data_IF_106706095486
#
_entry.id   IF_106706095486
#
_cell.length_a   1.000
_cell.length_b   1.000
_cell.length_c   1.000
_cell.angle_alpha   90.00
_cell.angle_beta   90.00
_cell.angle_gamma   90.00
#
_symmetry.space_group_name_H-M   'P 1'
#
loop_
_entity.id
_entity.type
_entity.pdbx_description
1 polymer ?
#
# COMPACT_ATOMS: atom_id res chain seq x y z
N UNK A 1 29.15 -26.35 23.86
CA UNK A 1 28.38 -26.63 22.84
C UNK A 1 26.83 -27.30 23.17
N UNK A 2 26.27 -26.42 22.93
CA UNK A 2 24.83 -26.35 22.62
C UNK A 2 24.03 -25.39 21.07
N UNK A 3 24.77 -26.28 20.39
CA UNK A 3 23.85 -25.76 19.10
C UNK A 3 22.58 -26.87 18.54
N UNK A 4 21.43 -26.61 19.31
CA UNK A 4 20.52 -27.59 19.86
C UNK A 4 19.00 -27.06 19.85
N UNK A 5 18.58 -26.18 18.85
CA UNK A 5 17.00 -25.91 18.34
C UNK A 5 17.16 -24.27 17.22
N UNK A 6 17.42 -24.29 16.05
CA UNK A 6 17.33 -23.25 16.08
C UNK A 6 16.26 -23.11 14.45
N UNK A 7 15.85 -24.21 14.32
CA UNK A 7 14.79 -24.25 13.36
C UNK A 7 13.66 -25.26 13.19
N UNK A 8 13.29 -25.18 14.55
CA UNK A 8 12.07 -26.11 15.46
C UNK A 8 10.74 -24.74 15.28
N UNK A 9 10.17 -24.31 14.61
CA UNK A 9 8.79 -23.83 14.48
C UNK A 9 7.40 -24.61 14.41
N UNK A 10 6.44 -23.77 15.01
CA UNK A 10 5.08 -24.10 14.95
C UNK A 10 4.81 -24.02 13.40
N UNK A 11 3.74 -25.43 13.17
CA UNK A 11 3.52 -25.29 11.86
C UNK A 11 3.15 -24.19 11.18
N UNK A 12 2.60 -23.11 11.68
CA UNK A 12 1.85 -21.96 10.89
C UNK A 12 2.72 -21.16 10.98
N UNK A 13 4.15 -20.38 11.66
CA UNK A 13 4.97 -19.89 11.58
C UNK A 13 6.02 -20.93 10.87
N UNK A 14 6.24 -21.93 10.31
CA UNK A 14 7.12 -22.43 9.68
C UNK A 14 6.10 -22.22 7.98
N UNK A 15 5.08 -22.01 7.84
CA UNK A 15 4.66 -21.55 6.43
C UNK A 15 4.80 -20.76 6.28
N UNK A 16 4.82 -19.54 6.78
CA UNK A 16 4.50 -18.43 6.76
C UNK A 16 6.11 -17.92 6.84
N UNK A 17 7.49 -18.61 7.10
CA UNK A 17 8.71 -18.33 6.71
C UNK A 17 8.78 -19.21 5.60
N UNK A 18 8.42 -20.51 4.96
CA UNK A 18 8.54 -20.54 3.92
C UNK A 18 7.99 -19.80 2.60
N UNK A 19 7.07 -19.19 3.17
CA UNK A 19 5.73 -18.64 2.03
C UNK A 19 6.57 -17.54 1.63
N UNK A 20 7.50 -16.54 2.73
CA UNK A 20 8.09 -15.35 2.78
C UNK A 20 9.59 -15.67 2.04
N UNK A 21 10.27 -16.74 2.02
CA UNK A 21 11.15 -17.16 1.57
C UNK A 21 11.15 -17.34 -0.21
N UNK A 22 10.80 -18.29 -0.45
CA UNK A 22 10.23 -18.92 -1.74
C UNK A 22 9.28 -18.38 -2.48
N UNK A 23 8.18 -17.61 -1.92
CA UNK A 23 7.38 -17.20 -2.81
C UNK A 23 7.07 -15.84 -3.08
N UNK A 24 7.16 -15.11 -1.65
CA UNK A 24 6.91 -13.68 -1.26
C UNK A 24 8.44 -12.85 -2.30
N UNK A 25 9.85 -13.31 -1.76
CA UNK A 25 10.92 -12.93 -2.30
C UNK A 25 10.92 -13.05 -3.90
N UNK A 26 10.44 -13.54 -4.81
CA UNK A 26 10.16 -13.60 -6.11
C UNK A 26 9.19 -13.00 -6.75
N UNK A 27 8.01 -12.66 -6.21
CA UNK A 27 6.82 -12.08 -6.45
C UNK A 27 6.19 -11.00 -6.06
N UNK A 28 6.49 -10.42 -4.97
CA UNK A 28 6.62 -9.09 -4.65
C UNK A 28 6.33 -8.22 -5.79
N UNK A 29 7.69 -7.96 -6.22
CA UNK A 29 7.48 -6.81 -7.45
C UNK A 29 6.71 -6.99 -8.28
N UNK A 30 5.97 -8.04 -8.91
CA UNK A 30 5.34 -8.48 -9.98
C UNK A 30 3.89 -8.00 -9.06
N UNK A 31 3.73 -8.78 -8.44
CA UNK A 31 2.13 -8.45 -7.67
C UNK A 31 2.23 -6.95 -7.12
N UNK A 32 2.75 -6.20 -6.38
CA UNK A 32 2.93 -4.81 -6.36
C UNK A 32 3.06 -4.31 -7.95
N UNK A 33 3.05 -4.22 -9.32
CA UNK A 33 2.87 -4.23 -10.35
C UNK A 33 1.92 -4.12 -11.09
N UNK A 34 1.45 -5.33 -10.36
CA UNK A 34 -0.26 -5.73 -11.21
C UNK A 34 -0.87 -4.38 -9.72
N UNK A 35 -1.01 -4.82 -8.56
CA UNK A 35 -1.94 -3.76 -7.66
C UNK A 35 -1.83 -2.20 -8.29
N UNK A 36 -0.52 -1.56 -8.93
CA UNK A 36 -0.40 -0.16 -9.21
C UNK A 36 -1.12 -0.17 -10.11
N UNK A 37 -1.02 -0.81 -11.22
CA UNK A 37 -1.90 -0.95 -12.82
C UNK A 37 -3.18 -0.55 -12.01
N UNK A 38 -4.05 -2.12 -10.85
CA UNK A 38 -5.78 -2.02 -11.44
C UNK A 38 -5.28 -0.46 -10.17
N UNK A 39 -5.11 -0.17 -9.67
CA UNK A 39 -5.02 1.45 -8.72
C UNK A 39 -5.42 2.67 -10.05
N UNK A 40 -4.09 2.43 -10.70
CA UNK A 40 -4.60 3.51 -11.75
C UNK A 40 -5.65 3.30 -12.58
N UNK A 41 -6.15 2.01 -12.86
CA UNK A 41 -7.06 1.91 -13.80
C UNK A 41 -8.51 2.34 -13.08
N UNK A 42 -8.39 2.48 -11.74
CA UNK A 42 -9.37 2.83 -10.71
C UNK A 42 -9.50 4.50 -10.95
N UNK A 43 -8.51 5.22 -10.69
CA UNK A 43 -7.87 6.34 -10.83
C UNK A 43 -8.85 6.95 -12.46
N UNK A 44 -8.85 6.35 -13.69
CA UNK A 44 -9.10 6.67 -15.06
C UNK A 44 -10.68 6.22 -14.75
N UNK A 45 -11.20 5.95 -13.77
CA UNK A 45 -13.35 5.30 -13.50
C UNK A 45 -13.45 4.47 -14.25
N UNK A 46 -11.76 3.20 -14.59
CA UNK A 46 -12.66 1.94 -14.40
C UNK A 46 -13.12 1.19 -13.07
N UNK A 47 -13.80 0.40 -13.58
CA UNK A 47 -14.89 -0.42 -12.22
C UNK A 47 -13.73 -1.37 -11.81
N UNK A 48 -12.95 -1.62 -10.69
CA UNK A 48 -11.98 -2.69 -10.24
C UNK A 48 -12.66 -3.45 -9.22
N UNK A 49 -12.08 -4.71 -8.88
CA UNK A 49 -12.16 -5.72 -8.18
C UNK A 49 -11.51 -5.12 -6.97
N UNK A 50 -11.93 -4.95 -5.42
CA UNK A 50 -11.12 -4.62 -4.43
C UNK A 50 -10.78 -5.71 -3.66
N UNK A 51 -11.40 -6.78 -3.86
CA UNK A 51 -10.93 -7.54 -2.93
C UNK A 51 -9.72 -8.52 -3.37
N UNK A 52 -9.11 -8.38 -4.64
CA UNK A 52 -8.17 -9.01 -5.01
C UNK A 52 -6.94 -7.81 -4.29
N UNK A 53 -6.82 -6.90 -4.18
CA UNK A 53 -6.06 -5.73 -3.80
C UNK A 53 -5.90 -6.20 -2.03
N UNK A 54 -6.81 -6.21 -1.44
CA UNK A 54 -7.14 -6.53 -0.34
C UNK A 54 -6.69 -8.01 0.03
N UNK A 55 -6.40 -8.53 -0.50
CA UNK A 55 -6.08 -10.02 -0.14
C UNK A 55 -4.55 -10.28 -0.36
N UNK A 56 -3.92 -9.07 -1.40
CA UNK A 56 -2.50 -8.61 -1.76
C UNK A 56 -2.25 -8.12 -0.20
N UNK A 57 -2.48 -6.84 0.01
CA UNK A 57 -2.79 -5.96 1.42
C UNK A 57 -2.65 -7.08 2.98
N UNK A 58 -3.48 -8.09 2.90
CA UNK A 58 -3.80 -8.98 4.01
C UNK A 58 -2.64 -10.05 4.27
N UNK A 59 -2.02 -10.66 2.67
CA UNK A 59 -0.99 -11.05 3.01
C UNK A 59 0.32 -10.58 3.28
N UNK A 60 0.48 -9.31 2.92
CA UNK A 60 1.64 -8.29 3.33
C UNK A 60 1.93 -8.09 4.97
N UNK A 61 0.48 -8.07 5.37
CA UNK A 61 0.82 -7.55 7.00
C UNK A 61 1.00 -9.12 7.81
N UNK A 62 0.61 -9.98 7.22
CA UNK A 62 0.27 -11.44 8.00
C UNK A 62 2.07 -12.17 7.60
N UNK A 63 2.80 -11.45 6.13
CA UNK A 63 4.03 -11.83 6.44
C UNK A 63 5.54 -11.14 7.55
N UNK A 64 4.78 -9.53 8.01
CA UNK A 64 5.55 -9.46 9.00
C UNK A 64 5.56 -9.74 10.35
N UNK A 65 5.66 -10.88 10.20
CA UNK A 65 5.57 -11.54 11.95
C UNK A 65 6.91 -11.68 12.07
N UNK A 66 7.57 -11.18 13.26
CA UNK A 66 8.74 -11.43 13.86
C UNK A 66 9.98 -12.99 14.24
N UNK A 67 10.74 -13.22 13.46
CA UNK A 67 11.42 -14.47 13.76
C UNK A 67 11.64 -15.23 15.11
N UNK A 68 11.69 -14.03 15.65
CA UNK A 68 12.09 -14.03 17.10
C UNK A 68 11.56 -14.12 18.00
N UNK A 69 10.23 -13.31 17.84
CA UNK A 69 8.48 -13.13 18.42
C UNK A 69 7.31 -13.75 17.81
N UNK A 70 6.39 -14.72 17.51
CA UNK A 70 5.66 -14.65 16.83
C UNK A 70 4.14 -14.02 17.01
N UNK A 71 4.47 -13.29 18.46
CA UNK A 71 3.54 -12.40 18.94
C UNK A 71 3.98 -11.42 18.49
N UNK A 72 4.82 -10.80 17.85
CA UNK A 72 5.26 -9.49 17.19
C UNK A 72 4.37 -9.01 16.27
N UNK A 73 3.78 -8.91 15.61
CA UNK A 73 3.55 -8.48 13.97
C UNK A 73 4.73 -6.81 14.05
N UNK A 74 5.37 -6.84 12.78
CA UNK A 74 5.94 -5.99 12.78
C UNK A 74 5.13 -5.81 11.19
N UNK A 75 5.38 -4.18 10.53
CA UNK A 75 4.52 -3.84 9.68
C UNK A 75 5.48 -3.69 8.62
N UNK A 76 7.15 -4.43 8.64
CA UNK A 76 8.21 -3.60 7.77
C UNK A 76 7.73 -4.16 6.05
N UNK A 77 7.11 -5.32 6.46
CA UNK A 77 7.41 -5.85 4.88
C UNK A 77 6.09 -5.24 4.22
N UNK A 78 4.73 -4.81 4.68
CA UNK A 78 4.02 -3.92 4.23
C UNK A 78 4.13 -2.92 4.12
N UNK A 79 5.26 -1.86 4.92
CA UNK A 79 5.74 -0.25 4.82
C UNK A 79 6.42 -0.41 3.29
N UNK A 80 7.12 -0.92 3.11
CA UNK A 80 8.76 -1.55 2.45
C UNK A 80 8.11 -1.87 0.88
N UNK A 81 7.34 -3.23 1.00
CA UNK A 81 6.84 -3.90 -0.63
C UNK A 81 5.55 -3.20 -1.13
N UNK A 82 4.78 -2.16 0.02
CA UNK A 82 3.26 -1.68 -0.26
C UNK A 82 3.44 -0.44 -0.36
N UNK A 83 3.20 0.10 1.17
CA UNK A 83 3.22 1.28 1.38
C UNK A 83 3.87 2.25 0.57
N UNK A 84 5.17 1.90 0.69
CA UNK A 84 6.23 2.92 -0.51
C UNK A 84 5.84 3.07 -1.38
N UNK A 85 6.20 2.01 -2.52
CA UNK A 85 5.62 1.84 -3.76
C UNK A 85 4.30 2.80 -4.24
N UNK A 86 3.22 2.63 -3.62
CA UNK A 86 1.92 2.68 -3.42
C UNK A 86 2.01 4.53 -3.41
N UNK A 87 2.20 5.00 -2.49
CA UNK A 87 2.55 6.51 -1.86
C UNK A 87 3.50 6.81 -3.32
N UNK A 88 4.71 6.57 -3.72
CA UNK A 88 5.36 7.02 -4.94
C UNK A 88 4.63 7.29 -6.41
N UNK A 89 3.94 6.20 -6.35
CA UNK A 89 3.16 6.39 -7.16
C UNK A 89 1.82 6.99 -7.48
N UNK A 90 1.43 6.98 -6.49
CA UNK A 90 0.61 8.40 -6.14
C UNK A 90 0.58 9.56 -6.31
N UNK A 91 1.49 9.96 -5.68
CA UNK A 91 2.46 10.98 -5.61
C UNK A 91 3.07 11.22 -7.20
N UNK A 92 3.65 10.87 -7.76
CA UNK A 92 3.87 10.51 -9.10
C UNK A 92 2.68 10.72 -10.37
N UNK A 93 1.53 10.13 -9.77
CA UNK A 93 0.38 10.04 -11.20
C UNK A 93 -0.39 11.97 -10.51
N UNK A 94 -0.86 11.95 -8.97
CA UNK A 94 -1.42 13.49 -9.22
C UNK A 94 -0.39 14.61 -9.56
N UNK A 95 1.04 14.58 -9.41
CA UNK A 95 1.67 15.17 -9.97
C UNK A 95 2.22 15.69 -11.64
N UNK A 96 1.75 14.81 -12.07
CA UNK A 96 1.59 14.72 -13.27
C UNK A 96 0.08 15.12 -14.04
N UNK A 97 -0.85 14.54 -13.33
CA UNK A 97 -2.66 14.89 -13.47
C UNK A 97 -2.26 17.00 -13.25
N UNK A 98 -1.51 17.39 -12.25
CA UNK A 98 -1.80 18.66 -11.74
C UNK A 98 -0.93 19.32 -12.51
N UNK A 99 0.45 19.63 -12.67
CA UNK A 99 0.87 19.94 -14.09
C UNK A 99 0.17 19.96 -15.58
N UNK A 100 -0.76 18.79 -15.91
CA UNK A 100 -1.31 19.27 -17.21
C UNK A 100 -2.44 20.03 -17.07
N UNK A 101 -3.07 19.40 -15.45
CA UNK A 101 -4.27 20.64 -15.57
C UNK A 101 -4.10 22.15 -15.50
N UNK A 102 -2.72 22.68 -14.38
CA UNK A 102 -2.97 24.13 -14.22
C UNK A 102 -2.32 24.51 -15.87
N UNK A 103 -2.10 23.86 -16.58
CA UNK A 103 -1.45 24.17 -17.71
C UNK A 103 -2.46 24.68 -18.95
N UNK A 104 -3.94 24.13 -18.57
CA UNK A 104 -4.59 24.36 -19.15
C UNK A 104 -5.81 25.53 -18.45
N UNK A 105 -6.41 25.06 -17.38
CA UNK A 105 -7.26 25.69 -16.48
C UNK A 105 -6.41 26.78 -15.37
N UNK A 106 -7.44 27.20 -14.76
CA UNK A 106 -7.79 28.47 -13.68
C UNK A 106 -7.24 28.15 -12.42
N UNK A 107 -6.54 28.61 -11.49
CA UNK A 107 -5.96 28.31 -10.27
C UNK A 107 -7.17 27.79 -9.17
N UNK A 108 -8.85 28.59 -9.70
CA UNK A 108 -9.88 28.06 -9.00
C UNK A 108 -10.54 26.89 -9.29
N UNK A 109 -9.73 26.13 -10.82
CA UNK A 109 -10.44 25.25 -11.13
C UNK A 109 -9.64 24.03 -10.77
N UNK A 110 -8.11 24.27 -10.31
CA UNK A 110 -7.53 23.33 -9.71
C UNK A 110 -7.86 22.72 -8.25
N UNK A 111 -8.28 23.95 -7.55
CA UNK A 111 -8.18 23.72 -6.09
C UNK A 111 -9.66 23.06 -5.98
N UNK A 112 -10.64 23.45 -6.88
CA UNK A 112 -11.78 22.38 -6.83
C UNK A 112 -11.72 21.11 -7.10
N UNK A 113 -10.29 20.79 -8.36
CA UNK A 113 -10.19 19.08 -8.75
C UNK A 113 -9.66 18.69 -7.60
N UNK A 114 -8.73 19.25 -6.99
CA UNK A 114 -8.28 18.82 -5.95
C UNK A 114 -8.76 18.46 -4.77
N UNK A 115 -9.68 19.06 -4.31
CA UNK A 115 -10.77 19.05 -2.81
C UNK A 115 -11.41 17.42 -3.95
N UNK A 116 -11.96 17.43 -4.66
CA UNK A 116 -12.32 16.17 -5.15
C UNK A 116 -11.77 14.86 -5.76
N UNK A 117 -10.53 15.38 -5.89
CA UNK A 117 -9.50 13.70 -5.89
C UNK A 117 -9.32 13.59 -4.38
N UNK A 118 -8.97 14.12 -3.23
CA UNK A 118 -8.96 14.17 -2.30
C UNK A 118 -9.72 13.09 -1.40
N UNK A 119 -10.83 13.61 -1.85
CA UNK A 119 -12.60 12.79 -1.30
C UNK A 119 -12.24 11.60 -1.83
N UNK A 120 -11.97 10.83 -2.96
CA UNK A 120 -11.94 9.81 -4.05
C UNK A 120 -11.27 8.93 -3.03
N UNK A 121 -9.72 9.96 -3.13
CA UNK A 121 -8.72 8.84 -2.61
C UNK A 121 -8.87 8.41 -1.05
N UNK A 122 -9.67 9.58 0.06
CA UNK A 122 -10.16 8.86 1.04
C UNK A 122 -11.18 7.84 1.23
N UNK A 123 -11.72 7.80 0.17
CA UNK A 123 -12.51 6.84 0.07
C UNK A 123 -11.90 5.11 -0.05
N UNK A 124 -11.17 5.77 -1.61
CA UNK A 124 -10.17 4.65 -2.06
C UNK A 124 -9.29 3.99 -0.62
N UNK A 125 -8.38 4.51 0.05
CA UNK A 125 -7.61 4.35 1.23
C UNK A 125 -9.06 3.57 2.67
N UNK A 126 -9.98 4.23 2.73
CA UNK A 126 -10.87 3.38 3.59
C UNK A 126 -11.26 1.86 2.95
N UNK A 127 -11.68 2.08 1.86
CA UNK A 127 -11.77 0.58 1.04
C UNK A 127 -10.92 -0.31 1.07
N UNK A 128 -9.17 -0.28 0.95
CA UNK A 128 -8.34 -1.01 0.94
C UNK A 128 -8.17 -1.23 2.81
N UNK A 129 -8.00 -0.23 3.27
CA UNK A 129 -7.48 -0.26 4.83
C UNK A 129 -8.76 -0.29 5.69
N UNK A 130 -10.03 -0.49 5.41
CA UNK A 130 -11.37 -0.71 6.61
C UNK A 130 -11.00 -2.22 6.77
N UNK A 131 -10.52 -3.11 6.16
CA UNK A 131 -10.62 -4.43 6.28
C UNK A 131 -9.16 -5.28 7.08
N UNK A 132 -7.67 -4.06 6.76
CA UNK A 132 -6.69 -4.68 7.41
C UNK A 132 -6.77 -4.02 9.09
N UNK A 133 -8.02 -4.59 9.47
CA UNK A 133 -8.48 -3.50 10.64
C UNK A 133 -8.27 -3.60 12.15
N UNK A 134 -6.33 -3.74 12.49
CA UNK A 134 -6.27 -3.69 13.47
C UNK A 134 -4.42 -2.71 13.67
N UNK A 135 -4.29 -2.19 12.56
CA UNK A 135 -3.22 -1.30 12.73
C UNK A 135 -3.11 0.19 11.52
N UNK A 136 -4.19 0.26 11.39
CA UNK A 136 -3.54 1.67 10.07
C UNK A 136 -4.57 3.12 10.57
N UNK A 137 -4.72 3.00 12.05
CA UNK A 137 -5.53 4.69 12.20
C UNK A 137 -4.22 5.46 11.93
N UNK A 138 -2.96 5.19 11.74
CA UNK A 138 -1.91 6.15 11.75
C UNK A 138 -1.78 7.08 10.39
N UNK A 139 -1.82 6.14 9.15
CA UNK A 139 -1.49 6.48 7.85
C UNK A 139 -2.53 8.03 6.84
N UNK A 140 -3.21 8.15 7.26
CA UNK A 140 -4.44 9.09 6.92
C UNK A 140 -3.65 10.17 6.77
N UNK A 141 -3.32 10.77 7.46
CA UNK A 141 -2.58 12.23 7.87
C UNK A 141 -1.19 12.17 7.22
N UNK A 142 -0.57 11.25 7.02
CA UNK A 142 0.55 10.67 6.33
C UNK A 142 0.49 11.21 4.89
N UNK A 143 -0.92 10.94 4.38
CA UNK A 143 -1.00 10.70 2.78
C UNK A 143 -1.58 11.59 2.70
N UNK A 144 -2.52 12.22 3.61
CA UNK A 144 -3.03 13.87 3.13
C UNK A 144 -1.87 14.86 3.35
N UNK A 145 -0.55 14.67 3.99
CA UNK A 145 0.37 15.76 3.88
C UNK A 145 1.23 15.37 2.73
N UNK A 146 1.77 14.56 2.26
CA UNK A 146 2.57 13.73 1.06
C UNK A 146 2.00 14.45 -0.13
N UNK A 147 0.61 14.04 -0.24
CA UNK A 147 -0.59 14.69 -1.39
C UNK A 147 -0.24 16.41 -2.03
N UNK A 148 -0.53 16.92 -0.58
CA UNK A 148 -0.51 18.45 -0.54
C UNK A 148 0.51 18.70 -0.88
N UNK A 149 2.19 18.47 -0.02
CA UNK A 149 3.15 18.50 -0.83
C UNK A 149 3.33 18.12 -2.57
N UNK A 150 2.87 17.32 -2.80
CA UNK A 150 2.99 16.83 -4.49
C UNK A 150 2.14 17.96 -5.31
N UNK A 151 1.32 18.31 -4.31
CA UNK A 151 -0.07 18.76 -5.44
C UNK A 151 0.57 20.25 -5.53
N UNK A 152 1.31 20.98 -4.77
CA UNK A 152 1.45 22.09 -4.73
C UNK A 152 2.76 22.38 -5.30
N UNK A 153 2.69 23.16 -6.51
CA UNK A 153 3.99 23.47 -7.21
C UNK A 153 5.01 24.14 -6.43
#
# INVERSE_FOLDING_TARGET
MDEGKKNTYDVYTLHLVQWREELFKKISDKVMDAVLKLVEKQRNGETIEFSQIKQVVDSYVSLGLDETDPTRSTLEIYRFHFEKPFLEATAKYYQNESKHFVAENTIVEYMKKAEERLDEEEERVRMIVRFASCIAHADADAFKSLFLSSSVP
#
